data_IF_909760125379
#
_entry.id   IF_909760125379
#
_cell.length_a   1.000
_cell.length_b   1.000
_cell.length_c   1.000
_cell.angle_alpha   90.00
_cell.angle_beta   90.00
_cell.angle_gamma   90.00
#
_symmetry.space_group_name_H-M   'P 1'
#
loop_
_entity.id
_entity.type
_entity.pdbx_description
1 polymer ?
#
# COMPACT_ATOMS: atom_id res chain seq x y z
N UNK A 1 -3.75 -4.74 26.31
CA UNK A 1 -4.20 -3.45 26.89
C UNK A 1 -5.87 -3.68 26.03
N UNK A 2 -6.84 -2.97 27.25
CA UNK A 2 -8.13 -3.02 26.99
C UNK A 2 -8.86 -1.94 25.75
N UNK A 3 -9.92 -2.67 25.60
CA UNK A 3 -10.57 -1.32 24.32
C UNK A 3 -10.96 -0.64 25.07
N UNK A 4 -11.23 0.78 24.36
CA UNK A 4 -12.05 2.04 24.67
C UNK A 4 -10.85 2.89 25.96
N UNK A 5 -9.87 2.28 26.22
CA UNK A 5 -9.39 2.91 27.25
C UNK A 5 -7.97 3.90 27.25
N UNK A 6 -7.64 4.71 27.85
CA UNK A 6 -6.75 5.56 27.67
C UNK A 6 -5.22 4.74 28.21
N UNK A 7 -4.23 4.95 27.51
CA UNK A 7 -2.65 4.62 28.19
C UNK A 7 -1.80 5.64 28.05
N UNK A 8 -0.61 5.82 29.05
CA UNK A 8 0.35 6.65 28.88
C UNK A 8 1.93 5.79 28.25
N UNK A 9 2.82 6.46 27.51
CA UNK A 9 3.85 5.96 27.30
C UNK A 9 5.09 6.90 27.63
N UNK A 10 5.96 6.50 28.21
CA UNK A 10 7.16 7.26 28.07
C UNK A 10 8.54 6.35 27.28
N UNK A 11 9.68 7.10 26.84
CA UNK A 11 10.66 6.79 25.96
C UNK A 11 12.00 7.93 26.83
N UNK A 12 12.92 6.61 27.48
CA UNK A 12 13.78 7.05 27.85
C UNK A 12 15.19 7.46 26.93
N UNK A 13 15.56 8.49 26.96
CA UNK A 13 16.82 8.80 25.71
C UNK A 13 17.88 9.62 26.70
N UNK A 14 18.88 9.28 26.35
CA UNK A 14 20.47 8.94 26.70
C UNK A 14 20.36 9.52 28.53
N UNK A 15 19.50 8.59 28.91
CA UNK A 15 18.87 8.39 30.36
C UNK A 15 18.09 9.41 31.10
N UNK A 16 17.45 10.04 30.48
CA UNK A 16 16.44 10.41 30.84
C UNK A 16 14.68 10.41 30.13
N UNK A 17 13.84 10.94 31.06
CA UNK A 17 12.39 10.14 30.50
C UNK A 17 12.07 11.38 29.63
N UNK A 18 11.41 11.28 28.68
CA UNK A 18 10.98 12.09 28.28
C UNK A 18 9.50 12.80 28.37
N UNK A 19 8.62 13.63 27.58
CA UNK A 19 7.13 13.73 28.20
C UNK A 19 6.23 12.45 27.58
N UNK A 20 5.55 11.80 28.63
CA UNK A 20 4.51 11.05 28.40
C UNK A 20 3.82 11.69 27.29
N UNK A 21 3.43 10.22 26.47
CA UNK A 21 2.71 10.58 25.22
C UNK A 21 1.29 9.84 25.46
N UNK A 22 0.29 10.12 24.94
CA UNK A 22 -1.11 9.60 25.52
C UNK A 22 -1.69 8.36 23.86
N UNK A 23 -1.98 7.29 24.52
CA UNK A 23 -2.23 6.23 23.48
C UNK A 23 -3.83 5.75 23.90
N UNK A 24 -4.82 5.92 22.85
CA UNK A 24 -6.00 5.29 23.17
C UNK A 24 -5.86 4.22 22.08
N UNK A 25 -6.71 3.15 22.91
CA UNK A 25 -7.24 2.05 22.38
C UNK A 25 -9.16 2.01 21.79
N UNK A 26 -9.31 2.13 20.78
CA UNK A 26 -10.41 1.91 20.25
C UNK A 26 -11.02 0.42 20.25
N UNK A 27 -12.28 0.78 19.63
CA UNK A 27 -13.39 -0.39 19.72
C UNK A 27 -13.36 -1.54 18.49
N UNK A 28 -12.72 -2.64 19.21
CA UNK A 28 -12.60 -3.52 18.03
C UNK A 28 -13.71 -3.88 17.13
N UNK A 29 -14.84 -4.11 17.68
CA UNK A 29 -15.80 -4.41 16.95
C UNK A 29 -16.50 -3.47 16.38
N UNK A 30 -16.06 -2.26 16.27
CA UNK A 30 -16.33 -0.76 15.22
C UNK A 30 -14.92 -0.03 15.67
N UNK A 31 -14.10 -0.36 14.38
CA UNK A 31 -13.14 0.65 14.26
C UNK A 31 -12.82 1.29 13.25
N UNK A 32 -12.23 2.16 12.80
CA UNK A 32 -11.44 3.03 11.74
C UNK A 32 -9.59 3.30 11.58
N UNK A 33 -9.70 2.79 10.24
CA UNK A 33 -8.10 3.19 10.33
C UNK A 33 -7.85 4.54 9.04
N UNK A 34 -7.06 4.73 8.99
CA UNK A 34 -6.58 6.08 7.90
C UNK A 34 -5.33 4.90 7.08
N UNK A 35 -5.90 4.90 5.31
CA UNK A 35 -5.04 4.11 4.44
C UNK A 35 -4.20 5.37 3.78
N UNK A 36 -3.39 5.18 3.53
CA UNK A 36 -2.08 6.29 2.89
C UNK A 36 -1.28 5.38 2.08
N UNK A 37 -1.43 5.92 0.58
CA UNK A 37 -0.66 5.69 -0.62
C UNK A 37 0.77 6.52 -0.51
N UNK A 38 2.19 5.58 -0.63
CA UNK A 38 3.31 6.42 -1.19
C UNK A 38 3.81 7.70 -0.76
N UNK A 39 4.19 7.85 1.07
CA UNK A 39 4.88 8.87 0.95
C UNK A 39 5.59 9.85 0.95
N UNK A 40 6.47 8.60 0.41
CA UNK A 40 7.91 8.47 -0.73
C UNK A 40 8.25 10.16 -0.02
N UNK A 41 9.27 9.99 0.66
CA UNK A 41 9.53 11.33 1.39
C UNK A 41 10.99 11.51 0.44
N UNK A 42 11.12 12.97 0.16
CA UNK A 42 12.33 13.27 -1.09
C UNK A 42 11.93 12.66 -2.49
N UNK A 43 11.03 12.41 -2.95
CA UNK A 43 10.40 11.83 -4.12
C UNK A 43 10.38 13.33 -4.62
N UNK A 44 9.90 14.48 -4.34
CA UNK A 44 10.05 15.56 -4.99
C UNK A 44 11.40 16.47 -5.40
N UNK A 45 12.00 15.94 -5.66
CA UNK A 45 13.60 16.57 -5.69
C UNK A 45 13.99 17.19 -7.29
N UNK A 46 12.54 16.84 -8.10
CA UNK A 46 12.52 17.35 -9.42
C UNK A 46 11.78 18.42 -9.54
N UNK A 47 10.82 18.62 -8.80
CA UNK A 47 9.73 19.62 -8.48
C UNK A 47 10.40 20.79 -8.31
N UNK A 48 10.03 21.91 -8.75
CA UNK A 48 10.22 23.62 -8.56
C UNK A 48 8.91 24.32 -7.67
N UNK A 49 9.59 24.87 -6.24
CA UNK A 49 8.49 25.67 -5.44
C UNK A 49 9.05 27.06 -5.28
N UNK A 50 8.77 27.43 -4.29
CA UNK A 50 8.77 28.97 -4.45
C UNK A 50 10.02 29.45 -3.51
N UNK A 51 10.21 28.32 -2.32
CA UNK A 51 11.58 28.31 -1.49
C UNK A 51 12.79 28.03 -2.84
N UNK A 52 12.77 27.12 -3.70
CA UNK A 52 13.72 26.68 -4.67
C UNK A 52 14.24 27.95 -5.99
N UNK A 53 13.55 28.86 -5.63
CA UNK A 53 13.00 30.14 -6.72
C UNK A 53 13.14 29.86 -7.87
N UNK A 54 11.90 28.81 -8.35
CA UNK A 54 12.14 28.10 -9.91
C UNK A 54 12.93 26.98 -10.53
N UNK A 55 13.94 26.66 -9.61
CA UNK A 55 14.78 25.85 -9.67
C UNK A 55 14.06 24.17 -8.92
N UNK A 56 15.04 22.84 -9.03
CA UNK A 56 14.51 21.80 -9.01
C UNK A 56 14.98 21.94 -7.37
N UNK A 57 14.25 21.56 -6.42
CA UNK A 57 14.43 21.44 -4.89
C UNK A 57 16.00 20.66 -4.67
N UNK A 58 16.10 19.43 -5.29
CA UNK A 58 17.04 18.70 -4.95
C UNK A 58 17.16 18.25 -3.39
N UNK A 59 17.98 17.31 -2.97
CA UNK A 59 17.41 15.73 -2.38
C UNK A 59 17.06 16.26 -0.57
N UNK A 60 17.87 17.73 -0.41
CA UNK A 60 17.56 17.96 0.85
C UNK A 60 16.38 18.66 1.13
N UNK A 61 15.98 19.62 0.46
CA UNK A 61 14.52 20.41 0.39
C UNK A 61 13.54 19.47 -0.16
N UNK A 62 13.48 18.38 -0.60
CA UNK A 62 12.63 17.66 -1.11
C UNK A 62 12.46 16.85 0.51
N UNK A 63 13.19 16.44 0.80
CA UNK A 63 12.72 15.15 2.10
C UNK A 63 12.19 16.41 3.11
N UNK A 64 12.60 17.50 3.23
CA UNK A 64 11.82 18.31 4.07
C UNK A 64 10.73 18.92 3.96
N UNK A 65 10.25 19.14 2.22
CA UNK A 65 9.15 19.49 1.56
C UNK A 65 8.07 18.55 2.34
N UNK A 66 8.24 17.08 1.32
CA UNK A 66 7.72 16.10 1.67
C UNK A 66 7.48 15.19 3.04
N UNK A 67 8.61 15.67 3.98
CA UNK A 67 7.90 15.53 5.23
C UNK A 67 6.96 16.39 6.14
N UNK A 68 7.12 17.89 5.36
CA UNK A 68 5.81 19.30 5.94
C UNK A 68 4.41 18.20 5.32
N UNK A 69 4.71 17.94 4.00
CA UNK A 69 3.18 17.77 3.20
C UNK A 69 2.73 16.24 3.71
N UNK A 70 3.79 15.26 4.65
CA UNK A 70 3.16 14.18 5.16
C UNK A 70 2.78 14.93 6.31
N UNK A 71 3.13 15.86 7.26
CA UNK A 71 2.84 16.07 8.24
C UNK A 71 1.27 16.88 8.29
N UNK A 72 1.24 17.55 7.29
CA UNK A 72 -0.31 18.05 6.62
C UNK A 72 -1.26 17.72 6.49
N UNK A 73 -1.20 16.02 5.83
CA UNK A 73 -1.76 15.35 5.53
C UNK A 73 -2.72 14.48 6.73
N UNK A 74 -1.93 14.09 7.71
CA UNK A 74 -1.83 13.27 8.73
C UNK A 74 -2.96 13.90 9.65
N UNK A 75 -2.06 15.84 9.84
CA UNK A 75 -2.93 16.36 10.86
C UNK A 75 -4.51 16.69 10.03
N UNK A 76 -4.48 16.91 9.27
CA UNK A 76 -5.74 17.46 8.84
C UNK A 76 -6.49 15.78 8.23
N UNK A 77 -6.02 14.68 8.58
CA UNK A 77 -7.38 13.81 8.20
C UNK A 77 -7.75 13.54 9.54
N UNK A 78 -6.52 13.35 10.95
CA UNK A 78 -6.97 13.04 11.97
C UNK A 78 -7.90 14.44 13.03
N UNK A 79 -8.09 15.15 12.44
CA UNK A 79 -8.63 16.62 12.73
C UNK A 79 -10.33 16.53 11.58
N UNK A 80 -10.48 15.84 10.49
CA UNK A 80 -11.36 15.30 9.82
C UNK A 80 -12.35 14.10 10.99
N UNK A 81 -11.29 13.21 11.05
CA UNK A 81 -11.72 11.67 11.26
C UNK A 81 -10.87 11.51 12.87
N UNK A 82 -11.14 12.00 13.57
CA UNK A 82 -11.06 11.78 14.92
C UNK A 82 -11.22 10.28 15.47
N UNK A 83 -11.79 9.51 15.08
CA UNK A 83 -11.85 8.51 15.09
C UNK A 83 -11.26 7.31 14.40
N UNK A 84 -10.65 7.68 14.23
CA UNK A 84 -9.13 6.78 13.39
C UNK A 84 -8.39 6.11 14.19
N UNK A 85 -7.86 5.10 14.44
CA UNK A 85 -7.64 4.04 15.57
C UNK A 85 -5.97 3.76 15.16
N UNK A 86 -5.66 3.91 14.14
CA UNK A 86 -4.88 3.26 13.58
C UNK A 86 -4.59 3.62 11.82
N UNK A 87 -2.92 3.87 11.47
CA UNK A 87 -2.78 3.63 9.98
C UNK A 87 -2.42 2.82 9.61
N UNK A 88 -2.53 2.65 8.05
CA UNK A 88 -2.01 1.57 7.19
C UNK A 88 -1.22 2.30 5.91
N UNK A 89 -0.21 1.77 5.64
CA UNK A 89 1.00 1.93 4.28
C UNK A 89 1.17 0.99 3.35
N UNK A 90 0.73 1.30 2.28
CA UNK A 90 1.20 -0.68 1.24
C UNK A 90 2.67 -0.19 0.82
N UNK A 91 3.24 1.03 1.55
CA UNK A 91 4.91 0.97 1.53
C UNK A 91 5.33 2.48 0.69
N UNK A 92 6.53 2.50 0.15
CA UNK A 92 7.21 3.56 -0.39
C UNK A 92 6.88 4.65 0.55
N UNK A 93 8.08 4.55 1.69
CA UNK A 93 8.02 5.70 2.75
C UNK A 93 9.18 6.47 2.15
N UNK A 94 10.00 6.06 1.84
CA UNK A 94 11.11 6.64 1.48
C UNK A 94 11.25 6.90 -0.07
N UNK A 95 12.24 7.82 -0.84
CA UNK A 95 12.77 7.87 -2.50
C UNK A 95 13.61 7.21 -2.48
N UNK A 96 14.42 6.88 -1.91
CA UNK A 96 15.92 6.64 -2.23
C UNK A 96 16.22 5.28 -1.84
N UNK A 97 16.15 4.49 -2.68
CA UNK A 97 16.24 2.31 -2.40
C UNK A 97 17.50 2.11 -1.09
N UNK A 98 18.46 3.02 -1.17
CA UNK A 98 19.28 2.42 -0.23
C UNK A 98 20.50 1.38 -0.38
N UNK A 99 20.71 1.26 -1.85
CA UNK A 99 21.76 0.67 -2.57
C UNK A 99 22.81 -0.40 -1.69
N UNK A 100 22.93 -0.15 -0.45
CA UNK A 100 24.32 -0.34 0.31
C UNK A 100 25.57 0.36 0.07
N UNK A 101 25.56 2.11 -0.64
CA UNK A 101 26.19 2.96 -0.56
C UNK A 101 25.94 3.70 0.36
N UNK A 102 26.81 4.30 0.69
CA UNK A 102 27.22 4.62 2.69
C UNK A 102 26.41 6.43 2.49
N UNK A 103 26.33 6.88 0.98
CA UNK A 103 25.81 8.12 0.93
C UNK A 103 24.24 7.88 0.41
N UNK A 104 23.81 6.64 -0.15
CA UNK A 104 22.31 6.52 -0.15
C UNK A 104 22.41 5.84 0.92
N UNK A 105 22.02 5.27 2.13
CA UNK A 105 22.00 5.26 3.34
C UNK A 105 21.96 6.08 4.34
N UNK A 106 22.78 6.92 4.40
CA UNK A 106 22.25 8.42 5.33
C UNK A 106 21.06 8.94 4.41
N UNK A 107 21.00 9.41 3.25
CA UNK A 107 20.01 9.70 2.34
C UNK A 107 18.89 8.98 3.02
N UNK A 108 18.79 8.09 2.76
CA UNK A 108 17.39 6.91 3.04
C UNK A 108 17.23 7.19 4.80
N UNK A 109 17.75 7.78 5.52
CA UNK A 109 17.86 7.56 6.79
C UNK A 109 17.38 9.20 7.31
N UNK A 110 18.23 10.04 6.39
CA UNK A 110 17.23 11.35 6.62
C UNK A 110 15.85 11.50 5.93
N UNK A 111 15.91 10.47 5.32
CA UNK A 111 14.34 10.83 4.68
C UNK A 111 13.22 9.36 5.98
N UNK A 112 13.46 8.87 6.23
CA UNK A 112 13.18 7.96 7.58
C UNK A 112 12.75 8.69 8.63
N UNK A 113 13.74 9.29 8.77
CA UNK A 113 13.59 10.45 9.86
C UNK A 113 12.53 11.65 9.43
N UNK A 114 12.39 11.67 8.12
CA UNK A 114 11.07 13.12 8.11
C UNK A 114 10.15 12.16 8.16
N UNK A 115 10.06 11.07 7.60
CA UNK A 115 8.79 10.13 7.72
C UNK A 115 8.65 9.99 9.08
N UNK A 116 8.81 9.55 10.17
CA UNK A 116 8.63 9.25 11.70
C UNK A 116 8.22 10.55 12.00
N UNK A 117 9.57 12.01 11.26
CA UNK A 117 8.58 13.21 12.60
C UNK A 117 7.49 13.37 12.83
N UNK A 118 6.75 13.14 11.87
CA UNK A 118 5.36 13.27 11.84
C UNK A 118 4.29 13.02 13.41
N UNK A 119 4.10 14.29 14.20
CA UNK A 119 3.71 14.49 15.25
C UNK A 119 2.47 13.53 15.47
N UNK A 120 1.53 13.58 14.70
CA UNK A 120 0.39 12.39 15.05
C UNK A 120 0.99 10.95 15.19
N UNK A 121 1.63 10.49 14.41
CA UNK A 121 2.60 9.06 14.55
C UNK A 121 2.97 8.88 16.22
N UNK A 122 3.37 9.96 17.10
CA UNK A 122 3.42 9.71 18.30
C UNK A 122 2.23 8.96 19.12
N UNK A 123 1.46 8.98 18.81
CA UNK A 123 -0.50 8.92 19.31
C UNK A 123 -0.83 7.93 18.41
N UNK A 124 -0.98 7.68 17.42
CA UNK A 124 -1.31 7.09 16.04
C UNK A 124 -0.15 5.69 15.80
N UNK A 125 -0.86 4.19 15.93
CA UNK A 125 -0.30 3.33 15.50
C UNK A 125 -0.02 2.77 14.30
N UNK A 126 0.97 2.57 13.36
CA UNK A 126 1.02 2.25 12.22
C UNK A 126 1.49 0.78 11.72
N UNK A 127 0.61 0.25 10.70
CA UNK A 127 1.04 -0.86 10.14
C UNK A 127 1.86 -0.24 8.31
N UNK A 128 2.86 -0.92 8.19
CA UNK A 128 3.92 -0.41 6.86
C UNK A 128 4.28 -1.46 6.20
N UNK A 129 3.94 -1.84 4.74
CA UNK A 129 4.49 -2.51 3.95
C UNK A 129 5.65 -2.21 3.58
N UNK A 130 6.26 -2.82 2.90
CA UNK A 130 7.54 -2.84 2.31
C UNK A 130 7.47 -2.22 0.88
N UNK A 131 7.54 -1.09 0.37
CA UNK A 131 7.82 -0.66 -1.27
C UNK A 131 8.88 -1.00 -1.96
N UNK A 132 8.55 -0.68 -2.98
CA UNK A 132 10.00 -0.91 -4.29
C UNK A 132 11.47 0.32 -3.83
N UNK A 133 11.15 1.20 -2.88
CA UNK A 133 11.76 1.87 -2.39
C UNK A 133 12.67 1.87 -1.39
N UNK A 134 12.29 1.12 -0.33
CA UNK A 134 11.93 0.41 1.00
C UNK A 134 13.26 -0.97 0.59
N UNK A 135 12.86 -1.56 0.03
CA UNK A 135 13.13 -3.41 -0.07
C UNK A 135 14.57 -3.64 -0.19
N UNK A 136 15.68 -2.03 -1.09
CA UNK A 136 17.06 -2.80 -1.20
C UNK A 136 17.67 -2.53 -0.04
N UNK A 137 17.62 -2.26 1.25
CA UNK A 137 18.85 -2.09 2.23
C UNK A 137 17.70 -2.43 3.28
N UNK A 138 18.31 -2.86 5.21
CA UNK A 138 17.77 -3.57 5.87
C UNK A 138 17.35 -1.85 7.07
N UNK A 139 17.83 -0.92 6.49
CA UNK A 139 16.62 0.42 7.04
C UNK A 139 15.28 -0.13 7.63
N UNK A 140 14.69 -0.17 6.74
CA UNK A 140 12.96 -0.30 7.08
C UNK A 140 12.88 -1.11 8.03
N UNK A 141 14.14 -2.55 8.72
CA UNK A 141 14.02 -3.38 9.59
C UNK A 141 14.20 -2.63 11.19
N UNK A 142 15.14 -1.58 10.82
CA UNK A 142 15.54 -0.42 11.49
C UNK A 142 14.29 0.43 12.63
N UNK A 143 13.99 0.53 11.90
CA UNK A 143 12.27 1.34 11.59
C UNK A 143 11.31 0.84 12.32
N UNK A 144 11.19 -0.51 11.57
CA UNK A 144 9.82 -1.18 11.93
C UNK A 144 9.49 -1.98 12.18
N UNK A 145 9.14 -2.10 13.49
CA UNK A 145 9.38 -3.78 14.65
C UNK A 145 7.77 -4.27 14.36
N UNK A 146 7.79 -5.04 12.68
CA UNK A 146 6.48 -5.60 12.25
C UNK A 146 6.35 -7.04 13.21
N UNK A 147 4.86 -6.95 13.81
CA UNK A 147 4.21 -8.52 14.51
C UNK A 147 4.10 -9.35 13.70
N UNK A 148 4.55 -10.69 14.01
CA UNK A 148 4.49 -12.05 13.25
C UNK A 148 4.44 -11.52 12.14
N UNK A 149 6.20 -11.99 11.74
CA UNK A 149 7.06 -11.23 10.86
C UNK A 149 7.12 -13.28 9.74
N UNK A 150 6.95 -13.31 8.88
CA UNK A 150 6.74 -14.77 8.50
C UNK A 150 8.62 -15.05 7.77
N UNK A 151 9.35 -15.38 8.91
CA UNK A 151 10.38 -15.53 8.69
C UNK A 151 11.11 -16.74 7.71
N UNK A 152 9.94 -17.61 7.41
CA UNK A 152 9.96 -18.35 6.38
C UNK A 152 10.21 -18.23 4.81
N UNK A 153 10.20 -16.99 4.68
CA UNK A 153 10.06 -16.84 3.15
C UNK A 153 11.78 -17.54 2.60
N UNK A 154 11.33 -17.39 1.53
CA UNK A 154 12.89 -18.67 0.74
C UNK A 154 13.46 -17.41 -0.07
N UNK A 155 13.06 -16.10 -0.50
CA UNK A 155 13.42 -15.30 -0.95
C UNK A 155 12.88 -14.21 -0.46
N UNK A 156 13.70 -13.61 0.78
CA UNK A 156 12.96 -12.17 1.87
C UNK A 156 13.99 -11.16 0.90
N UNK A 157 13.32 -9.70 1.12
CA UNK A 157 14.47 -8.98 0.36
C UNK A 157 15.61 -8.53 1.65
N UNK A 158 16.38 -7.48 1.73
CA UNK A 158 17.09 -6.63 2.65
C UNK A 158 16.21 -5.85 3.80
N UNK A 159 15.35 -5.16 3.10
CA UNK A 159 14.46 -5.28 3.77
C UNK A 159 13.77 -5.89 4.96
N UNK A 160 12.93 -7.46 4.74
CA UNK A 160 12.51 -7.93 5.47
C UNK A 160 11.65 -9.03 4.75
N UNK A 161 10.84 -9.21 5.72
CA UNK A 161 9.92 -10.36 4.97
C UNK A 161 8.26 -9.79 5.37
N UNK A 162 7.60 -10.52 4.73
CA UNK A 162 6.23 -10.15 5.62
C UNK A 162 5.22 -10.44 6.59
N UNK A 163 4.34 -9.92 7.17
CA UNK A 163 4.21 -9.82 8.47
C UNK A 163 2.15 -10.41 8.49
N UNK A 164 1.67 -10.63 9.64
CA UNK A 164 0.59 -10.46 9.65
C UNK A 164 0.09 -9.91 11.06
N UNK A 165 -1.15 -8.88 11.60
CA UNK A 165 -2.12 -9.02 12.67
C UNK A 165 -3.01 -8.78 12.41
N UNK A 166 -3.95 -9.25 13.58
CA UNK A 166 -5.14 -8.69 13.78
C UNK A 166 -5.58 -7.71 14.64
N UNK A 167 -6.63 -6.79 14.13
CA UNK A 167 -7.52 -6.04 15.35
C UNK A 167 -9.04 -6.29 14.86
N UNK A 168 -9.46 -6.42 16.24
CA UNK A 168 -10.89 -6.67 15.89
C UNK A 168 -11.10 -7.94 15.52
N UNK A 169 -12.19 -7.99 14.77
CA UNK A 169 -12.50 -9.51 13.91
C UNK A 169 -11.94 -8.94 12.08
N UNK A 170 -10.91 -8.31 12.10
CA UNK A 170 -10.00 -8.15 10.72
C UNK A 170 -8.91 -9.26 11.04
N UNK A 171 -8.42 -9.51 10.00
CA UNK A 171 -6.70 -10.10 10.09
C UNK A 171 -6.53 -9.52 8.55
N UNK A 172 -5.22 -8.55 8.94
CA UNK A 172 -4.25 -7.86 7.85
C UNK A 172 -3.14 -8.15 7.78
N UNK A 173 -2.88 -9.35 6.22
CA UNK A 173 -1.93 -10.27 5.85
C UNK A 173 -1.01 -8.52 5.21
N UNK A 174 -0.04 -8.61 5.64
CA UNK A 174 1.20 -7.76 4.79
C UNK A 174 2.01 -8.60 4.32
N UNK A 175 1.91 -8.11 2.66
CA UNK A 175 2.78 -8.77 1.69
C UNK A 175 3.97 -8.21 1.23
N UNK A 176 5.39 -8.68 0.97
CA UNK A 176 6.35 -8.34 0.73
C UNK A 176 6.43 -8.77 -0.71
N UNK A 177 5.47 -7.78 -1.74
CA UNK A 177 5.53 -8.01 -3.03
C UNK A 177 6.58 -7.66 -3.81
N UNK A 178 8.01 -7.39 -3.33
CA UNK A 178 9.06 -7.05 -3.77
C UNK A 178 9.77 -8.65 -3.95
N UNK A 179 9.34 -9.93 -3.00
CA UNK A 179 9.15 -10.53 -3.45
C UNK A 179 8.69 -11.27 -4.50
N UNK A 180 8.72 -11.90 -5.85
CA UNK A 180 8.59 -12.39 -6.79
C UNK A 180 8.01 -14.03 -6.46
N UNK A 181 8.38 -13.95 -5.60
CA UNK A 181 7.83 -15.90 -5.12
C UNK A 181 6.45 -16.07 -4.44
N UNK A 182 5.47 -16.06 -5.46
CA UNK A 182 4.24 -16.65 -4.62
C UNK A 182 3.80 -17.34 -3.46
N UNK A 183 4.72 -18.85 -4.09
CA UNK A 183 4.63 -19.51 -3.08
C UNK A 183 4.70 -19.09 -1.43
N UNK A 184 5.85 -18.34 -1.13
CA UNK A 184 6.29 -17.65 0.18
C UNK A 184 4.89 -16.36 0.21
N UNK A 185 4.42 -16.16 -0.56
CA UNK A 185 2.53 -15.19 -0.27
C UNK A 185 1.91 -16.08 0.10
N UNK A 186 2.02 -16.92 -0.48
CA UNK A 186 0.58 -18.82 -0.16
C UNK A 186 0.32 -19.12 1.33
N UNK A 187 2.22 -19.27 1.37
CA UNK A 187 2.47 -19.57 2.69
C UNK A 187 2.08 -18.60 4.00
N UNK A 188 2.58 -17.74 3.67
CA UNK A 188 2.27 -16.77 4.79
C UNK A 188 0.64 -16.59 5.09
N UNK A 189 -0.13 -16.57 3.93
CA UNK A 189 -1.54 -16.56 4.04
C UNK A 189 -2.18 -17.34 4.52
N UNK A 190 -1.93 -18.56 3.97
CA UNK A 190 -2.32 -19.77 5.20
C UNK A 190 -2.26 -19.95 6.46
N UNK A 191 -1.24 -19.63 6.45
CA UNK A 191 -0.59 -19.30 7.91
C UNK A 191 -1.27 -18.38 8.51
N UNK A 192 -1.14 -17.35 8.66
CA UNK A 192 -2.11 -16.30 9.18
C UNK A 192 -3.57 -16.38 9.33
N UNK A 193 -4.14 -17.29 8.39
CA UNK A 193 -5.46 -17.68 8.33
C UNK A 193 -5.89 -18.97 9.49
N UNK A 194 -4.59 -19.52 9.48
CA UNK A 194 -4.71 -20.64 10.51
C UNK A 194 -4.52 -20.89 11.89
N UNK A 195 -3.73 -19.39 11.83
CA UNK A 195 -3.78 -18.80 13.18
C UNK A 195 -4.76 -17.67 13.91
N UNK A 196 -5.64 -17.47 12.56
CA UNK A 196 -6.44 -16.21 12.71
C UNK A 196 -8.39 -16.75 12.58
N UNK A 197 -8.50 -18.01 12.88
CA UNK A 197 -9.59 -18.80 12.15
C UNK A 197 -11.00 -18.04 11.93
N UNK A 198 -11.08 -17.04 13.04
CA UNK A 198 -12.08 -16.29 13.32
C UNK A 198 -12.41 -15.19 12.84
N UNK A 199 -11.68 -14.36 12.10
CA UNK A 199 -11.45 -13.27 11.56
C UNK A 199 -12.10 -13.51 10.61
N UNK A 200 -13.32 -12.34 10.40
CA UNK A 200 -14.32 -12.20 8.94
C UNK A 200 -14.28 -11.19 7.85
N UNK A 201 -12.64 -10.25 8.41
CA UNK A 201 -12.13 -9.88 7.49
C UNK A 201 -10.78 -9.95 7.05
N UNK A 202 -10.44 -10.15 6.04
CA UNK A 202 -9.17 -10.94 5.84
C UNK A 202 -8.81 -9.96 4.43
N UNK A 203 -7.95 -9.10 5.24
CA UNK A 203 -7.79 -8.07 4.31
C UNK A 203 -5.85 -8.12 4.20
N UNK A 204 -5.54 -8.25 2.76
CA UNK A 204 -4.25 -8.40 1.75
C UNK A 204 -3.87 -6.63 1.64
N UNK A 205 -2.43 -6.16 2.46
CA UNK A 205 -1.70 -4.82 2.32
C UNK A 205 -0.48 -5.45 1.35
N UNK A 206 -0.36 -4.63 0.17
CA UNK A 206 0.72 -4.93 -0.92
C UNK A 206 1.13 -3.66 -1.16
N UNK A 207 2.51 -3.45 -1.93
CA UNK A 207 2.68 -2.78 -2.47
C UNK A 207 2.71 -2.12 -3.86
N UNK A 208 2.89 -3.32 -4.42
CA UNK A 208 2.38 -3.24 -6.42
C UNK A 208 1.00 -3.07 -6.15
N UNK A 209 0.68 -1.97 -6.98
CA UNK A 209 -1.00 -2.36 -7.86
C UNK A 209 -1.13 -3.17 -8.53
N UNK A 210 -1.85 -4.45 -8.31
CA UNK A 210 -2.11 -5.32 -9.66
C UNK A 210 -3.24 -5.36 -10.21
N UNK A 211 -3.95 -4.62 -9.91
CA UNK A 211 -5.42 -3.80 -10.29
C UNK A 211 -5.28 -2.19 -9.79
N UNK A 212 -4.99 -1.38 -10.41
CA UNK A 212 -4.79 -0.42 -10.51
C UNK A 212 -5.16 0.83 -11.99
N UNK A 213 -4.60 1.67 -11.74
CA UNK A 213 -4.95 2.48 -13.23
C UNK A 213 -4.10 3.59 -13.63
N UNK A 214 -2.74 3.68 -13.10
CA UNK A 214 -1.76 4.30 -13.62
C UNK A 214 -1.04 4.10 -14.35
N UNK A 215 -0.78 4.74 -15.65
CA UNK A 215 -0.32 4.70 -16.80
C UNK A 215 1.68 4.16 -16.73
N UNK A 216 2.13 4.48 -15.43
CA UNK A 216 2.98 3.25 -15.43
C UNK A 216 3.62 1.85 -15.01
N UNK A 217 2.54 1.67 -14.16
CA UNK A 217 2.56 0.37 -13.52
C UNK A 217 1.74 -0.79 -13.87
N UNK A 218 0.19 -0.19 -13.82
CA UNK A 218 -1.13 -0.82 -13.63
C UNK A 218 -0.99 -1.90 -14.85
N UNK A 219 -0.52 -1.47 -16.14
CA UNK A 219 -0.69 -2.07 -17.36
C UNK A 219 0.58 -2.85 -18.02
N UNK A 220 1.94 -2.96 -17.14
CA UNK A 220 3.09 -2.95 -17.19
C UNK A 220 3.37 -4.38 -15.88
N UNK A 221 4.27 -3.90 -14.97
CA UNK A 221 4.97 -5.32 -14.09
C UNK A 221 3.78 -5.53 -13.15
N UNK A 222 2.74 -5.01 -13.00
CA UNK A 222 1.59 -5.32 -12.08
C UNK A 222 0.95 -6.42 -12.45
N UNK A 223 0.85 -6.95 -13.81
CA UNK A 223 0.41 -8.04 -14.73
C UNK A 223 0.82 -9.10 -14.10
N UNK A 224 2.06 -9.66 -13.78
CA UNK A 224 3.21 -10.64 -13.49
C UNK A 224 2.14 -11.13 -11.93
N UNK A 225 2.51 -10.02 -11.37
CA UNK A 225 1.79 -10.36 -9.41
C UNK A 225 0.42 -10.97 -9.76
N UNK A 226 -0.52 -10.17 -10.62
CA UNK A 226 -1.54 -10.58 -10.84
C UNK A 226 -2.36 -11.79 -11.37
N UNK A 227 -1.29 -12.34 -12.20
CA UNK A 227 -1.75 -13.51 -12.81
C UNK A 227 -1.19 -14.87 -11.45
N UNK A 228 -0.42 -14.17 -10.54
CA UNK A 228 0.22 -15.42 -9.64
C UNK A 228 -0.76 -15.23 -8.40
N UNK A 229 -1.24 -13.94 -8.13
CA UNK A 229 -1.65 -13.69 -6.59
C UNK A 229 -3.17 -13.53 -6.41
N UNK A 230 -3.83 -13.39 -7.47
CA UNK A 230 -4.87 -13.41 -7.46
C UNK A 230 -6.04 -14.68 -7.18
N UNK A 231 -5.05 -16.21 -8.23
CA UNK A 231 -6.08 -17.55 -7.74
C UNK A 231 -5.51 -17.47 -6.23
N UNK A 232 -4.61 -17.09 -5.55
CA UNK A 232 -4.29 -16.97 -4.16
C UNK A 232 -5.14 -16.43 -3.15
N UNK A 233 -5.87 -15.28 -3.70
CA UNK A 233 -6.37 -14.79 -2.91
C UNK A 233 -8.18 -14.88 -2.95
N UNK A 234 -8.36 -16.18 -3.99
CA UNK A 234 -9.76 -16.41 -4.45
C UNK A 234 -9.50 -17.86 -3.42
N UNK A 235 -8.39 -18.37 -3.33
CA UNK A 235 -8.66 -19.88 -2.83
C UNK A 235 -8.56 -19.49 -1.25
N UNK A 236 -8.50 -18.39 -0.46
CA UNK A 236 -7.88 -18.25 0.63
C UNK A 236 -9.31 -17.45 0.93
N UNK A 237 -10.44 -17.22 0.06
CA UNK A 237 -11.09 -15.82 0.62
C UNK A 237 -10.45 -14.46 0.73
N UNK A 238 -9.97 -13.77 0.19
CA UNK A 238 -9.49 -12.61 0.81
C UNK A 238 -10.92 -11.73 0.45
N UNK A 239 -11.10 -11.22 1.47
CA UNK A 239 -12.14 -9.47 0.73
C UNK A 239 -11.45 -8.52 0.07
N UNK A 240 -10.54 -8.12 0.44
CA UNK A 240 -9.92 -6.75 -0.17
C UNK A 240 -8.28 -6.67 -0.12
N UNK A 241 -7.87 -6.14 -1.36
CA UNK A 241 -6.24 -5.56 -1.31
C UNK A 241 -6.30 -4.30 -1.03
N UNK A 242 -5.49 -3.64 -0.15
CA UNK A 242 -5.49 -2.29 -0.35
C UNK A 242 -3.91 -2.01 -0.78
N UNK A 243 -3.54 -1.82 -1.99
CA UNK A 243 -2.16 -1.40 -2.32
C UNK A 243 -1.72 0.28 -3.30
N UNK A 244 -0.38 0.25 -3.36
CA UNK A 244 -0.20 1.79 -3.43
C UNK A 244 0.56 1.85 -4.83
N UNK A 245 1.76 2.48 -4.87
CA UNK A 245 2.89 2.29 -6.37
C UNK A 245 2.17 3.39 -7.53
N UNK A 246 1.23 3.30 -7.63
CA UNK A 246 0.78 3.74 -8.64
C UNK A 246 0.17 5.59 -8.86
N UNK A 247 0.43 5.59 -7.55
CA UNK A 247 0.26 7.19 -7.14
C UNK A 247 -0.53 8.14 -7.70
N UNK A 248 -1.80 7.07 -7.90
CA UNK A 248 -3.21 7.75 -8.51
C UNK A 248 -4.15 6.78 -8.03
N UNK A 249 -5.39 7.20 -7.65
CA UNK A 249 -6.75 6.56 -7.12
C UNK A 249 -7.01 5.88 -8.13
N UNK A 250 -7.30 4.50 -7.46
CA UNK A 250 -8.08 3.74 -8.39
C UNK A 250 -8.90 2.60 -7.28
N UNK A 251 -10.37 2.11 -7.41
CA UNK A 251 -10.65 0.85 -6.92
C UNK A 251 -11.55 0.60 -7.85
N UNK A 252 -11.61 -0.77 -7.74
CA UNK A 252 -12.23 -2.08 -8.85
C UNK A 252 -13.78 -2.08 -8.55
N UNK A 253 -14.63 -2.79 -8.94
CA UNK A 253 -15.54 -3.62 -9.24
C UNK A 253 -14.92 -5.12 -8.10
N UNK A 254 -15.54 -5.84 -7.57
CA UNK A 254 -15.77 -7.49 -7.29
C UNK A 254 -15.11 -7.75 -8.14
N UNK A 255 -13.84 -8.39 -8.08
CA UNK A 255 -13.21 -9.34 -8.93
C UNK A 255 -12.59 -10.76 -8.36
N UNK A 256 -12.79 -11.78 -9.17
CA UNK A 256 -12.36 -13.49 -9.40
C UNK A 256 -11.46 -13.11 -10.27
N UNK A 257 -9.89 -14.37 -9.92
CA UNK A 257 -9.39 -14.69 -11.20
C UNK A 257 -10.23 -15.52 -11.92
N UNK A 258 -9.92 -15.63 -12.80
CA UNK A 258 -10.56 -16.40 -14.45
C UNK A 258 -10.72 -17.79 -14.21
N UNK A 259 -9.89 -18.57 -13.14
CA UNK A 259 -10.02 -20.10 -13.02
C UNK A 259 -8.37 -20.65 -13.90
N UNK A 260 -7.72 -19.84 -14.92
CA UNK A 260 -6.55 -20.37 -15.62
C UNK A 260 -5.38 -20.73 -15.15
N UNK A 261 -4.74 -21.34 -15.37
CA UNK A 261 -3.02 -21.03 -14.93
C UNK A 261 -2.61 -20.80 -16.06
N UNK A 262 -1.76 -19.66 -15.54
CA UNK A 262 -1.15 -18.77 -16.84
C UNK A 262 0.24 -19.16 -16.76
N UNK A 263 0.49 -20.84 -16.93
CA UNK A 263 1.59 -21.08 -17.04
C UNK A 263 2.52 -20.54 -18.16
N UNK A 264 1.99 -21.11 -19.65
CA UNK A 264 2.61 -19.71 -21.20
C UNK A 264 3.23 -18.57 -20.77
N UNK A 265 2.79 -18.13 -19.86
CA UNK A 265 3.21 -16.53 -19.98
C UNK A 265 4.10 -16.69 -18.35
N UNK A 266 4.58 -17.78 -17.22
CA UNK A 266 5.69 -18.05 -16.58
C UNK A 266 7.21 -18.47 -17.57
N UNK A 267 6.43 -19.66 -18.35
CA UNK A 267 7.43 -19.99 -19.68
C UNK A 267 8.12 -18.87 -20.40
N UNK A 268 7.58 -18.25 -21.28
CA UNK A 268 7.72 -17.08 -22.35
C UNK A 268 8.83 -16.51 -20.82
N UNK A 269 8.42 -16.13 -19.72
CA UNK A 269 9.14 -15.33 -18.66
C UNK A 269 10.70 -16.04 -18.86
N UNK A 270 10.28 -16.96 -18.16
CA UNK A 270 11.88 -18.10 -18.40
C UNK A 270 13.04 -18.11 -19.58
N UNK A 271 12.04 -18.09 -20.92
CA UNK A 271 12.51 -18.24 -21.84
C UNK A 271 13.40 -17.24 -22.16
N UNK A 272 13.15 -16.09 -21.40
CA UNK A 272 13.95 -14.81 -22.41
C UNK A 272 14.49 -14.39 -20.81
N UNK A 273 15.08 -15.10 -19.95
CA UNK A 273 16.41 -14.49 -18.91
C UNK A 273 15.11 -14.15 -17.53
N UNK A 274 14.23 -14.64 -17.58
CA UNK A 274 13.50 -14.44 -16.48
C UNK A 274 12.89 -12.80 -16.42
N UNK A 275 12.11 -13.01 -15.26
CA UNK A 275 11.68 -11.54 -15.31
C UNK A 275 12.93 -10.97 -14.12
N UNK A 276 13.34 -9.77 -14.91
CA UNK A 276 14.38 -8.65 -14.67
C UNK A 276 13.31 -7.36 -14.57
N UNK A 277 13.35 -6.91 -13.57
CA UNK A 277 12.24 -5.44 -13.47
C UNK A 277 13.46 -4.42 -13.67
N UNK A 278 14.38 -4.79 -14.04
CA UNK A 278 15.32 -3.56 -14.30
C UNK A 278 15.45 -3.59 -16.10
N UNK A 279 14.87 -4.21 -16.44
CA UNK A 279 14.94 -5.12 -18.09
C UNK A 279 12.95 -4.59 -18.70
N UNK A 280 12.15 -4.90 -17.66
CA UNK A 280 10.93 -5.06 -18.14
C UNK A 280 10.65 -3.80 -18.59
N UNK A 281 10.86 -2.43 -18.83
CA UNK A 281 9.98 -1.52 -18.88
C UNK A 281 10.64 -0.97 -19.79
N UNK A 282 11.82 -1.51 -20.51
CA UNK A 282 12.65 -1.20 -22.23
C UNK A 282 12.01 -2.06 -22.88
N UNK A 283 11.83 -3.49 -22.31
CA UNK A 283 11.21 -4.24 -23.18
C UNK A 283 9.97 -4.03 -23.28
N UNK A 284 9.24 -3.85 -23.05
CA UNK A 284 7.58 -3.48 -22.93
C UNK A 284 7.42 -2.67 -23.50
N UNK A 285 8.25 -1.39 -23.93
CA UNK A 285 8.53 -0.06 -24.40
C UNK A 285 9.15 -0.66 -26.22
N UNK A 286 9.64 -1.84 -26.12
CA UNK A 286 10.47 -1.37 -27.13
C UNK A 286 10.09 -2.80 -28.10
N UNK A 287 9.77 -3.79 -27.54
CA UNK A 287 9.52 -5.51 -28.10
C UNK A 287 7.57 -4.95 -28.14
N UNK A 288 7.19 -4.42 -29.11
CA UNK A 288 6.03 -5.12 -29.41
C UNK A 288 4.94 -6.27 -29.41
N UNK A 289 5.89 -7.15 -29.74
CA UNK A 289 5.00 -8.50 -29.83
C UNK A 289 5.25 -8.70 -28.04
N UNK A 290 6.41 -9.07 -27.37
CA UNK A 290 6.15 -8.77 -25.60
C UNK A 290 5.44 -8.16 -25.40
N UNK A 291 4.84 -6.83 -25.55
CA UNK A 291 3.78 -5.98 -24.94
C UNK A 291 2.71 -6.59 -25.90
N UNK A 292 2.62 -6.86 -27.09
CA UNK A 292 0.78 -7.68 -27.11
C UNK A 292 0.82 -8.99 -26.58
N UNK A 293 1.27 -9.76 -26.15
CA UNK A 293 1.61 -10.85 -25.60
C UNK A 293 1.21 -10.96 -23.98
N UNK A 294 1.82 -9.83 -23.30
CA UNK A 294 2.11 -9.29 -21.94
C UNK A 294 0.53 -8.92 -21.77
N UNK A 295 -0.16 -8.12 -22.82
CA UNK A 295 -1.27 -7.25 -22.72
C UNK A 295 -2.40 -8.01 -22.55
N UNK A 296 -2.38 -9.07 -23.36
CA UNK A 296 -3.23 -10.18 -23.26
C UNK A 296 -3.32 -11.21 -21.85
N UNK A 297 -2.41 -10.99 -21.03
CA UNK A 297 -2.52 -11.62 -19.89
C UNK A 297 -3.44 -10.97 -18.80
N UNK A 298 -3.46 -9.74 -19.59
CA UNK A 298 -4.39 -8.79 -18.31
C UNK A 298 -6.08 -9.05 -18.07
N UNK A 299 -6.17 -9.92 -18.88
CA UNK A 299 -7.68 -10.69 -19.26
C UNK A 299 -7.78 -11.72 -18.29
N UNK A 300 -6.72 -11.72 -17.09
CA UNK A 300 -6.90 -12.69 -16.17
C UNK A 300 -7.81 -13.08 -15.06
N UNK A 301 -8.91 -12.32 -15.49
CA UNK A 301 -10.07 -11.86 -14.03
C UNK A 301 -11.57 -12.05 -14.64
N UNK A 302 -12.43 -11.75 -13.78
CA UNK A 302 -13.97 -12.08 -14.23
C UNK A 302 -14.22 -11.00 -13.10
N UNK A 303 -14.95 -10.19 -13.68
CA UNK A 303 -16.01 -9.08 -12.79
C UNK A 303 -17.38 -9.79 -11.94
N UNK A 304 -16.92 -10.14 -10.74
CA UNK A 304 -18.12 -11.03 -9.98
C UNK A 304 -19.48 -10.17 -9.88
N UNK A 305 -19.31 -8.82 -9.33
CA UNK A 305 -19.99 -7.90 -9.12
C UNK A 305 -19.75 -6.21 -9.79
N UNK A 306 -20.43 -5.64 -10.27
CA UNK A 306 -20.65 -4.25 -10.83
C UNK A 306 -21.07 -3.01 -9.90
N UNK A 307 -21.95 -3.38 -8.69
CA UNK A 307 -22.18 -2.63 -8.16
C UNK A 307 -21.32 -1.12 -7.70
N UNK A 308 -21.80 -0.01 -7.55
CA UNK A 308 -21.01 1.20 -7.44
C UNK A 308 -20.93 1.01 -5.88
N UNK A 309 -21.98 1.39 -4.81
CA UNK A 309 -22.13 1.42 -3.52
C UNK A 309 -22.38 0.88 -2.56
N UNK A 310 -23.38 -0.38 -2.02
CA UNK A 310 -23.27 -1.17 -1.19
C UNK A 310 -23.17 -2.78 -2.24
N UNK A 311 -22.80 -3.30 -1.40
CA UNK A 311 -22.92 -4.80 -2.29
C UNK A 311 -22.85 -5.82 -1.09
N UNK A 312 -23.28 -6.99 -1.13
CA UNK A 312 -23.62 -7.81 0.02
C UNK A 312 -23.42 -9.17 -0.25
N UNK A 313 -23.00 -10.09 0.54
CA UNK A 313 -21.81 -11.41 0.32
C UNK A 313 -21.64 -11.10 -1.08
N UNK A 314 -20.90 -10.30 -1.35
CA UNK A 314 -20.11 -10.60 -2.91
C UNK A 314 -19.03 -11.77 -2.78
N UNK A 315 -19.45 -12.22 -4.14
CA UNK A 315 -17.95 -13.29 -4.28
C UNK A 315 -16.73 -12.06 -5.32
N UNK A 316 -15.75 -12.62 -5.22
CA UNK A 316 -14.15 -12.13 -5.76
C UNK A 316 -13.82 -11.23 -4.29
N UNK A 317 -12.33 -10.37 -4.97
CA UNK A 317 -11.75 -9.44 -3.94
C UNK A 317 -11.89 -7.98 -4.39
N UNK A 318 -12.19 -6.84 -3.28
CA UNK A 318 -11.90 -5.50 -3.53
C UNK A 318 -10.66 -5.50 -3.78
N UNK A 319 -10.28 -4.41 -4.92
CA UNK A 319 -8.91 -3.86 -4.80
C UNK A 319 -8.99 -1.74 -4.58
N UNK A 320 -8.15 -2.25 -4.06
CA UNK A 320 -8.21 -0.35 -3.57
C UNK A 320 -6.74 -0.22 -3.67
N UNK A 321 -6.44 1.28 -4.60
CA UNK A 321 -5.38 1.99 -4.93
C UNK A 321 -4.91 3.29 -4.36
N UNK A 322 -4.12 3.63 -3.61
CA UNK A 322 -4.04 5.03 -2.71
C UNK A 322 -3.11 5.94 -3.97
N UNK A 323 -3.61 7.08 -3.73
CA UNK A 323 -2.73 8.02 -4.22
C UNK A 323 -1.72 8.31 -3.75
N UNK A 324 -0.81 9.18 -3.86
CA UNK A 324 0.13 9.63 -2.87
C UNK A 324 -0.17 10.49 -1.79
N UNK A 325 0.21 10.31 -0.66
CA UNK A 325 -0.30 11.10 0.64
C UNK A 325 0.46 12.14 0.79
N UNK A 326 1.85 12.75 0.56
CA UNK A 326 2.43 14.30 0.13
C UNK A 326 2.10 14.81 -1.15
N UNK A 327 1.60 14.01 -2.48
CA UNK A 327 1.95 14.83 -3.43
C UNK A 327 3.23 15.21 -3.86
N UNK A 328 4.55 14.21 -3.23
CA UNK A 328 5.88 14.54 -3.38
C UNK A 328 6.09 13.83 -5.43
N UNK A 329 4.79 13.17 -6.14
CA UNK A 329 5.02 12.18 -6.82
C UNK A 329 4.12 11.92 -7.69
N UNK A 330 2.76 12.01 -8.60
CA UNK A 330 2.40 11.98 -9.19
C UNK A 330 2.61 11.15 -10.54
N UNK A 331 1.31 9.65 -10.89
CA UNK A 331 1.17 9.50 -12.24
C UNK A 331 0.11 10.11 -13.44
N UNK A 332 0.21 9.81 -14.76
CA UNK A 332 -1.01 9.90 -15.29
C UNK A 332 -2.20 8.87 -14.97
N UNK A 333 -3.18 8.85 -15.01
CA UNK A 333 -3.93 7.95 -15.42
C UNK A 333 -3.78 7.18 -16.94
N UNK A 334 -3.79 5.74 -16.69
CA UNK A 334 -4.18 5.13 -18.57
C UNK A 334 -5.49 5.44 -19.02
N UNK A 335 -5.14 6.30 -20.06
CA UNK A 335 -6.05 6.79 -20.89
C UNK A 335 -6.93 6.08 -21.27
N UNK A 336 -7.13 4.95 -21.29
CA UNK A 336 -8.73 4.12 -21.62
C UNK A 336 -8.69 3.38 -20.57
N UNK A 337 -9.82 3.57 -19.76
CA UNK A 337 -10.24 3.26 -18.46
C UNK A 337 -10.47 1.66 -19.04
N UNK A 338 -9.84 1.28 -17.81
CA UNK A 338 -9.89 -0.56 -17.98
C UNK A 338 -11.28 -0.89 -17.34
N UNK A 339 -12.17 -1.69 -17.89
CA UNK A 339 -13.34 -2.60 -17.43
C UNK A 339 -13.47 -2.82 -16.02
N UNK A 340 -12.62 -3.32 -15.16
CA UNK A 340 -12.57 -3.91 -13.88
C UNK A 340 -12.37 -2.62 -13.09
N UNK A 341 -12.16 -1.22 -13.70
CA UNK A 341 -12.45 -0.28 -12.57
C UNK A 341 -13.52 0.07 -12.40
N UNK A 342 -13.99 0.75 -10.96
CA UNK A 342 -15.15 1.06 -10.75
C UNK A 342 -14.75 3.06 -10.76
N UNK A 343 -13.96 3.20 -9.87
CA UNK A 343 -13.88 4.47 -10.52
C UNK A 343 -12.72 4.69 -9.89
N UNK A 344 -11.56 5.97 -10.41
CA UNK A 344 -10.42 6.33 -10.52
C UNK A 344 -10.17 7.83 -10.64
N UNK A 345 -9.46 8.40 -10.26
CA UNK A 345 -8.72 10.29 -10.32
C UNK A 345 -7.59 9.97 -10.11
N UNK A 346 -7.24 11.46 -10.57
CA UNK A 346 -6.10 11.79 -10.86
C UNK A 346 -6.08 13.31 -10.20
N UNK A 347 -6.47 14.01 -9.25
CA UNK A 347 -6.35 15.16 -9.44
C UNK A 347 -5.32 16.26 -8.85
N UNK A 348 -4.12 15.39 -9.25
CA UNK A 348 -2.81 16.37 -8.77
C UNK A 348 -2.69 16.71 -7.22
N UNK A 349 -3.45 16.59 -6.51
CA UNK A 349 -3.59 16.67 -5.01
C UNK A 349 -3.23 15.22 -4.09
N UNK A 350 -2.47 15.42 -3.27
CA UNK A 350 -2.60 14.51 -2.04
C UNK A 350 -3.94 14.15 -1.69
N UNK A 351 -4.34 12.31 -1.16
CA UNK A 351 -5.10 11.91 -0.53
C UNK A 351 -5.14 10.61 0.45
N UNK A 352 -6.33 10.63 0.74
CA UNK A 352 -6.49 9.31 1.93
C UNK A 352 -7.34 8.63 2.18
N UNK A 353 -7.71 7.60 2.52
CA UNK A 353 -8.51 7.15 2.65
C UNK A 353 -9.05 6.91 4.53
N UNK A 354 -10.39 6.94 4.82
CA UNK A 354 -10.34 6.26 6.19
C UNK A 354 -11.68 5.19 5.45
N UNK A 355 -11.33 4.05 6.42
CA UNK A 355 -12.01 2.87 6.16
C UNK A 355 -12.22 2.26 7.61
N UNK A 356 -13.78 2.06 7.73
CA UNK A 356 -14.67 1.52 8.88
C UNK A 356 -14.90 0.61 8.66
N UNK A 357 -14.12 -0.91 9.65
CA UNK A 357 -14.80 -1.87 9.83
C UNK A 357 -15.89 -1.97 10.98
N UNK A 358 -16.53 -2.54 10.70
CA UNK A 358 -17.59 -3.22 11.61
C UNK A 358 -17.43 -4.68 12.10
N UNK A 359 -19.02 -5.60 12.60
CA UNK A 359 -18.58 -6.56 12.80
C UNK A 359 -19.31 -7.15 11.44
N UNK A 360 -19.74 -6.22 10.51
CA UNK A 360 -20.97 -6.58 9.33
C UNK A 360 -20.52 -6.14 8.19
N UNK A 361 -19.62 -5.25 8.43
CA UNK A 361 -19.43 -3.83 6.99
C UNK A 361 -17.95 -3.71 6.99
N UNK A 362 -17.45 -3.58 5.80
CA UNK A 362 -16.24 -2.55 5.30
C UNK A 362 -16.68 -1.73 4.37
N UNK A 363 -16.27 -0.30 4.73
CA UNK A 363 -16.61 0.87 4.47
C UNK A 363 -15.28 1.28 4.21
N UNK A 364 -15.20 2.27 2.69
CA UNK A 364 -13.97 3.05 2.31
C UNK A 364 -14.94 4.21 1.62
N UNK A 365 -13.85 5.67 2.03
CA UNK A 365 -14.29 6.64 1.72
C UNK A 365 -12.82 7.55 1.89
N UNK A 366 -12.76 7.92 0.60
CA UNK A 366 -11.75 8.63 -0.19
C UNK A 366 -11.87 10.28 -0.12
N UNK A 367 -10.36 10.82 0.60
CA UNK A 367 -10.57 12.26 0.81
C UNK A 367 -9.29 13.10 -0.22
N UNK A 368 -9.78 14.08 -0.50
CA UNK A 368 -8.65 15.23 -1.19
C UNK A 368 -8.00 15.83 0.06
N UNK A 369 -6.85 15.75 0.42
CA UNK A 369 -5.79 16.50 1.77
C UNK A 369 -6.29 18.01 1.66
N UNK A 370 -6.22 18.46 -0.13
CA UNK A 370 -6.60 20.27 0.23
C UNK A 370 -7.77 20.62 0.79
N UNK A 371 -8.38 19.95 -0.25
CA UNK A 371 -10.17 20.18 0.06
C UNK A 371 -10.91 19.71 1.32
N UNK A 372 -10.88 18.33 1.69
CA UNK A 372 -11.35 17.70 2.96
C UNK A 372 -12.47 17.39 2.01
N UNK A 373 -12.91 17.56 0.65
CA UNK A 373 -14.63 16.83 0.07
C UNK A 373 -13.54 15.19 -0.75
N UNK A 374 -14.58 14.79 -0.87
CA UNK A 374 -14.37 13.27 -0.92
C UNK A 374 -14.53 12.83 -2.74
N UNK A 375 -13.53 11.97 -2.66
CA UNK A 375 -12.93 11.71 -4.17
C UNK A 375 -13.90 10.51 -5.00
N UNK A 376 -14.65 9.91 -3.95
CA UNK A 376 -15.49 9.12 -4.73
C UNK A 376 -16.34 9.13 -3.78
N UNK A 377 -17.64 8.25 -4.53
CA UNK A 377 -18.96 7.80 -3.67
C UNK A 377 -18.18 6.77 -2.82
N UNK A 378 -18.87 6.72 -1.42
CA UNK A 378 -19.14 5.66 -0.62
C UNK A 378 -18.71 4.03 -1.38
N UNK A 379 -18.02 3.25 -0.39
CA UNK A 379 -18.19 1.89 -1.16
C UNK A 379 -18.14 1.21 0.18
N UNK A 380 -19.51 0.14 0.30
CA UNK A 380 -19.76 -0.33 1.47
C UNK A 380 -19.55 -2.07 0.81
N UNK A 381 -18.84 -2.97 1.97
CA UNK A 381 -19.15 -4.48 1.58
C UNK A 381 -19.81 -5.09 2.74
N UNK A 382 -20.66 -6.01 2.46
CA UNK A 382 -21.53 -6.30 4.04
C UNK A 382 -21.47 -7.50 3.74
N UNK A 383 -21.18 -8.58 4.64
CA UNK A 383 -21.29 -9.87 5.20
C UNK A 383 -22.12 -9.93 6.08
N UNK A 384 -23.34 -10.69 6.03
CA UNK A 384 -24.36 -11.42 6.46
C UNK A 384 -24.48 -12.64 6.49
#
# INVERSE_FOLDING_TARGET
FKPNSTYYYQVKLNGEWQQAQEYKTGDPDNFSFMFVGDPQIGSSYKQKNAESNGKKLGNDLAARNDSYNWNVTLNKAMEQHPEIDFLVSPGDQVSVKGNEDAKDLKEQEDQYSGYLSASVLRNLPQAVAIGNHDCSSASYQNHFNNPNPFLEESTPTPAGNGYFYSYGNALFIVINANNYNAADHKALIEKAIKENPNAKWRIVVMHQDIYGSGLDHSDSDGIILRTQLTPIFDANDIDVVLQGHDHSYARTYQLTSDGQAHDEFLEYKQDQGGFNHDNFDERFEKDGVFRAYYKSQNLCYNIADKSQGTVVNPEGVFYLTSNSATGSKFYNLIPEQQDYVAARSQNWRPSYSVINITKDSFTVNTYDVETGEVIDSSYTIVKK
#
